data_IF_384758042550
#
_entry.id   IF_384758042550
#
_cell.length_a   1.000
_cell.length_b   1.000
_cell.length_c   1.000
_cell.angle_alpha   90.00
_cell.angle_beta   90.00
_cell.angle_gamma   90.00
#
_symmetry.space_group_name_H-M   'P 1'
#
loop_
_entity.id
_entity.type
_entity.pdbx_description
1 polymer ?
#
# COMPACT_ATOMS: atom_id res chain seq x y z
N UNK A 1 -18.03 3.56 1.75
CA UNK A 1 -16.61 2.75 1.44
C UNK A 1 -16.68 1.48 1.33
N UNK A 2 -17.01 0.33 2.65
CA UNK A 2 -16.90 -1.03 2.41
C UNK A 2 -17.49 -1.77 1.07
N UNK A 3 -18.39 -1.11 0.85
CA UNK A 3 -19.18 -1.21 -0.36
C UNK A 3 -18.62 -1.72 -1.84
N UNK A 4 -17.51 -0.47 -1.78
CA UNK A 4 -16.48 -0.50 -2.76
C UNK A 4 -16.19 -2.04 -2.84
N UNK A 5 -15.72 -2.44 -1.68
CA UNK A 5 -15.14 -4.46 -1.82
C UNK A 5 -15.96 -5.08 -2.28
N UNK A 6 -17.51 -4.61 -2.80
CA UNK A 6 -18.19 -5.89 -3.43
C UNK A 6 -18.82 -5.59 -5.01
N UNK A 7 -17.56 -4.86 -5.00
CA UNK A 7 -17.81 -4.77 -6.98
C UNK A 7 -16.16 -5.46 -7.58
N UNK A 8 -16.85 -5.85 -8.73
CA UNK A 8 -15.84 -6.83 -9.59
C UNK A 8 -14.56 -6.22 -10.44
N UNK A 9 -14.83 -4.67 -10.41
CA UNK A 9 -13.87 -3.57 -10.96
C UNK A 9 -13.79 -2.69 -10.58
N UNK A 10 -12.08 -2.35 -10.44
CA UNK A 10 -12.25 -0.72 -10.24
C UNK A 10 -13.53 0.42 -10.89
N UNK A 11 -13.43 0.02 -12.12
CA UNK A 11 -14.52 1.20 -12.55
C UNK A 11 -16.17 0.48 -11.63
N UNK A 12 -16.48 -0.13 -11.35
CA UNK A 12 -17.87 -0.75 -10.75
C UNK A 12 -17.85 0.00 -9.10
N UNK A 13 -16.71 -0.11 -8.49
CA UNK A 13 -16.22 0.65 -7.27
C UNK A 13 -16.38 2.59 -7.72
N UNK A 14 -15.86 2.75 -8.38
CA UNK A 14 -15.70 4.13 -8.78
C UNK A 14 -17.28 4.76 -9.04
N UNK A 15 -18.24 4.16 -9.81
CA UNK A 15 -19.25 4.28 -10.27
C UNK A 15 -20.23 4.52 -9.06
N UNK A 16 -19.90 3.47 -8.04
CA UNK A 16 -20.76 3.21 -6.99
C UNK A 16 -20.39 4.31 -5.81
N UNK A 17 -18.87 4.29 -5.30
CA UNK A 17 -18.67 5.61 -5.16
C UNK A 17 -19.12 7.33 -5.29
N UNK A 18 -19.28 7.54 -6.39
CA UNK A 18 -19.87 8.69 -7.05
C UNK A 18 -21.11 8.63 -6.97
N UNK A 19 -21.86 7.23 -7.17
CA UNK A 19 -23.76 7.14 -6.27
C UNK A 19 -23.50 7.49 -5.08
N UNK A 20 -23.15 6.83 -3.99
CA UNK A 20 -23.05 7.00 -2.73
C UNK A 20 -22.96 8.51 -2.33
N UNK A 21 -21.93 9.28 -3.45
CA UNK A 21 -21.78 10.71 -2.68
C UNK A 21 -20.46 10.60 -1.81
N UNK A 22 -19.29 10.39 -2.56
CA UNK A 22 -17.95 10.09 -2.17
C UNK A 22 -18.00 11.55 -1.10
N UNK A 23 -18.22 12.88 -0.99
CA UNK A 23 -17.96 13.64 -0.57
C UNK A 23 -19.22 13.88 0.66
N UNK A 24 -19.40 12.81 0.93
CA UNK A 24 -20.64 12.69 2.00
C UNK A 24 -19.40 11.79 3.54
N UNK A 25 -17.94 11.24 3.17
CA UNK A 25 -17.49 10.96 3.76
C UNK A 25 -16.87 11.73 4.59
N UNK A 26 -16.01 11.09 5.56
CA UNK A 26 -14.89 12.48 6.18
C UNK A 26 -13.41 12.14 4.93
N UNK A 27 -12.66 13.34 5.17
CA UNK A 27 -11.75 12.66 4.70
C UNK A 27 -10.81 11.24 4.47
N UNK A 28 -10.37 10.97 3.22
CA UNK A 28 -9.99 9.84 3.12
C UNK A 28 -8.69 9.40 2.02
N UNK A 29 -7.64 8.84 1.62
CA UNK A 29 -7.36 8.33 0.32
C UNK A 29 -7.88 6.81 0.22
N UNK A 30 -8.31 6.27 -0.93
CA UNK A 30 -8.66 4.96 -1.17
C UNK A 30 -7.80 4.14 -2.54
N UNK A 31 -7.08 3.57 -1.86
CA UNK A 31 -6.57 2.59 -3.23
C UNK A 31 -7.48 1.67 -3.73
N UNK A 32 -7.86 1.76 -5.02
CA UNK A 32 -8.48 0.42 -5.64
C UNK A 32 -7.78 0.14 -6.57
N UNK A 33 -7.81 -1.22 -6.76
CA UNK A 33 -6.74 -1.90 -8.17
C UNK A 33 -7.53 -3.17 -8.48
N UNK A 34 -7.80 -3.29 -10.06
CA UNK A 34 -7.59 -4.63 -10.19
C UNK A 34 -6.91 -5.09 -11.68
N UNK A 35 -6.97 -5.86 -12.28
CA UNK A 35 -6.17 -6.75 -13.01
C UNK A 35 -5.68 -5.82 -14.37
N UNK A 36 -6.63 -4.77 -14.66
CA UNK A 36 -6.05 -3.53 -14.98
C UNK A 36 -5.65 -2.47 -14.87
N UNK A 37 -6.08 -2.13 -14.11
CA UNK A 37 -5.82 -0.50 -13.46
C UNK A 37 -5.89 -0.34 -11.91
N UNK A 38 -5.01 0.32 -11.44
CA UNK A 38 -4.83 1.23 -10.43
C UNK A 38 -5.42 2.66 -10.05
N UNK A 39 -6.01 3.32 -9.21
CA UNK A 39 -6.23 4.51 -8.86
C UNK A 39 -6.29 4.77 -7.66
N UNK A 40 -5.78 5.68 -7.10
CA UNK A 40 -6.25 6.74 -5.85
C UNK A 40 -7.16 7.72 -6.04
N UNK A 41 -8.68 7.29 -4.94
CA UNK A 41 -9.48 8.35 -4.74
C UNK A 41 -9.01 9.01 -3.62
N UNK A 42 -8.55 10.65 -3.65
CA UNK A 42 -8.79 11.25 -2.27
C UNK A 42 -9.60 12.05 -2.48
N UNK A 43 -10.10 12.71 -1.26
CA UNK A 43 -11.38 13.55 -1.03
C UNK A 43 -11.04 14.86 -0.21
N UNK A 44 -9.98 15.04 0.53
CA UNK A 44 -9.61 15.98 1.40
C UNK A 44 -9.78 17.52 0.72
N UNK A 45 -9.99 17.51 -0.23
CA UNK A 45 -9.97 19.19 -0.73
C UNK A 45 -10.82 19.03 -1.95
N UNK A 46 -12.15 17.98 -2.12
CA UNK A 46 -13.04 17.50 -3.14
C UNK A 46 -12.35 16.37 -3.68
N UNK A 47 -13.58 15.29 -4.56
CA UNK A 47 -12.81 14.28 -4.74
C UNK A 47 -12.24 14.17 -6.01
N UNK A 48 -10.89 13.18 -6.00
CA UNK A 48 -9.93 13.53 -6.98
C UNK A 48 -9.91 11.96 -7.21
N UNK A 49 -9.58 11.53 -8.46
CA UNK A 49 -9.11 10.10 -9.06
C UNK A 49 -7.88 10.18 -10.22
N UNK A 50 -6.74 10.03 -9.16
CA UNK A 50 -5.64 9.41 -9.72
C UNK A 50 -5.10 8.43 -10.05
N UNK A 51 -4.79 7.96 -12.17
CA UNK A 51 -4.38 6.85 -12.57
C UNK A 51 -2.63 6.38 -11.76
N UNK A 52 -2.93 5.26 -11.35
CA UNK A 52 -1.32 4.98 -11.12
C UNK A 52 -0.54 4.37 -12.32
N UNK A 53 0.26 5.04 -12.61
CA UNK A 53 1.47 4.73 -13.70
C UNK A 53 1.76 3.11 -13.07
N UNK A 54 2.70 2.55 -13.91
CA UNK A 54 3.33 1.52 -13.57
C UNK A 54 4.83 1.80 -13.44
N UNK A 55 5.08 1.09 -12.32
CA UNK A 55 6.14 1.03 -11.04
C UNK A 55 5.86 1.42 -9.82
N UNK A 56 6.65 2.05 -9.36
CA UNK A 56 6.26 2.20 -7.47
C UNK A 56 5.59 3.53 -7.51
N UNK A 57 4.49 3.38 -6.96
CA UNK A 57 4.10 4.53 -6.27
C UNK A 57 3.54 4.16 -4.90
N UNK A 58 3.57 5.38 -3.78
CA UNK A 58 3.33 5.47 -2.73
C UNK A 58 2.62 6.38 -2.11
N UNK A 59 1.65 6.01 -1.83
CA UNK A 59 0.42 6.64 -0.73
C UNK A 59 0.89 6.70 0.65
N UNK A 60 0.15 7.95 1.16
CA UNK A 60 0.43 7.76 2.99
C UNK A 60 -0.76 8.75 3.57
N UNK A 61 -0.56 9.56 4.34
CA UNK A 61 -1.77 10.53 4.84
C UNK A 61 -1.89 11.61 3.85
N UNK A 62 -1.05 11.94 3.33
CA UNK A 62 -0.95 13.13 1.87
C UNK A 62 -1.54 11.88 0.60
N UNK A 63 -1.38 12.98 -0.28
CA UNK A 63 -1.93 12.58 -2.13
C UNK A 63 -0.80 11.72 -2.33
N UNK A 64 -1.08 10.50 -3.07
CA UNK A 64 -0.40 9.77 -4.04
C UNK A 64 1.57 10.26 -4.44
N UNK A 65 2.24 9.94 -4.27
CA UNK A 65 3.39 10.35 -4.22
C UNK A 65 3.98 11.66 -3.74
N UNK A 66 3.58 12.20 -2.95
CA UNK A 66 3.38 13.67 -2.38
C UNK A 66 4.53 14.29 -2.18
N UNK A 67 5.46 14.70 -1.93
CA UNK A 67 6.80 15.10 -1.76
C UNK A 67 7.28 15.27 -0.93
N UNK A 68 6.39 15.77 -0.30
CA UNK A 68 6.21 16.64 1.39
C UNK A 68 5.76 15.65 2.55
N UNK A 69 5.64 14.40 2.07
CA UNK A 69 5.94 13.22 3.36
C UNK A 69 7.66 12.88 3.73
N UNK A 70 8.13 12.63 4.28
CA UNK A 70 9.08 12.49 4.49
C UNK A 70 9.45 10.75 4.22
N UNK A 71 7.93 10.17 4.66
CA UNK A 71 7.62 8.77 4.49
C UNK A 71 8.37 7.98 2.42
N UNK A 72 7.84 9.24 1.58
CA UNK A 72 7.83 8.83 0.49
C UNK A 72 9.44 8.27 0.46
N UNK A 73 10.47 9.65 0.73
CA UNK A 73 11.64 9.14 0.33
C UNK A 73 12.21 7.77 1.03
N UNK A 74 11.69 7.48 2.25
CA UNK A 74 12.10 6.11 3.11
C UNK A 74 11.92 5.17 2.44
N UNK A 75 10.41 5.14 1.67
CA UNK A 75 9.59 3.96 1.23
C UNK A 75 9.96 3.52 0.12
N UNK A 76 10.60 4.52 -0.95
CA UNK A 76 11.40 4.97 -2.29
C UNK A 76 12.74 3.96 -2.35
N UNK A 77 13.28 4.35 -1.18
CA UNK A 77 14.34 3.78 -0.99
C UNK A 77 14.81 2.37 -0.70
N UNK A 78 13.87 2.00 0.07
CA UNK A 78 13.55 0.50 0.33
C UNK A 78 13.04 -0.36 -1.36
N UNK A 79 11.80 0.16 -0.94
CA UNK A 79 10.96 -0.44 -2.20
C UNK A 79 11.62 -0.46 -3.42
N UNK A 80 12.47 0.44 -3.94
CA UNK A 80 12.93 0.79 -5.49
C UNK A 80 14.35 -0.32 -5.48
N UNK A 81 14.91 -1.20 -4.76
CA UNK A 81 15.69 -2.02 -4.54
C UNK A 81 15.10 -3.36 -5.11
N UNK A 82 13.60 -3.32 -5.17
CA UNK A 82 12.95 -4.96 -5.13
C UNK A 82 12.55 -4.74 -6.95
N UNK A 83 12.72 -3.78 -7.90
CA UNK A 83 11.99 -3.37 -8.83
C UNK A 83 13.06 -4.10 -9.71
N UNK A 84 13.96 -4.26 -9.98
CA UNK A 84 14.32 -4.77 -10.67
C UNK A 84 14.52 -6.54 -10.64
N UNK A 85 15.01 -6.92 -9.13
CA UNK A 85 14.69 -8.19 -9.00
C UNK A 85 12.90 -8.71 -9.63
N UNK A 86 12.09 -8.01 -9.47
CA UNK A 86 10.96 -8.00 -10.24
C UNK A 86 11.30 -8.28 -11.49
N UNK A 87 11.44 -7.49 -11.94
CA UNK A 87 11.99 -7.62 -13.61
C UNK A 87 12.77 -8.79 -13.91
N UNK A 88 13.59 -8.88 -13.48
CA UNK A 88 14.50 -10.63 -13.47
C UNK A 88 13.70 -11.53 -13.34
N UNK A 89 12.40 -11.54 -12.43
CA UNK A 89 11.39 -13.16 -12.61
C UNK A 89 12.08 -13.29 -11.28
N UNK A 90 12.51 -12.65 -10.02
CA UNK A 90 12.80 -12.89 -8.87
C UNK A 90 11.11 -14.05 -8.77
N UNK A 91 11.60 -15.27 -7.39
CA UNK A 91 10.40 -16.00 -6.68
C UNK A 91 9.57 -15.20 -6.14
N UNK A 92 8.18 -15.69 -5.98
CA UNK A 92 7.47 -14.86 -5.29
C UNK A 92 8.16 -15.09 -3.74
N UNK A 93 8.75 -15.53 -3.30
CA UNK A 93 9.27 -16.20 -1.70
C UNK A 93 10.18 -14.74 -1.69
N UNK A 94 11.24 -14.52 -2.83
CA UNK A 94 12.42 -13.73 -2.72
C UNK A 94 11.67 -12.34 -2.76
N UNK A 95 10.53 -12.06 -3.45
CA UNK A 95 9.71 -10.68 -3.60
C UNK A 95 9.20 -10.47 -2.20
N UNK A 96 8.42 -11.44 -1.67
CA UNK A 96 7.70 -11.38 -0.67
C UNK A 96 8.84 -11.47 0.68
N UNK A 97 10.08 -11.76 1.00
CA UNK A 97 11.30 -11.73 1.93
C UNK A 97 11.92 -10.41 1.67
N UNK A 98 12.16 -9.74 0.28
CA UNK A 98 12.82 -8.63 0.23
C UNK A 98 11.37 -7.53 0.70
N UNK A 99 9.69 -7.50 0.87
CA UNK A 99 9.55 -6.56 0.93
C UNK A 99 8.78 -6.81 1.92
N UNK A 100 9.15 -7.58 3.29
CA UNK A 100 8.97 -8.04 4.36
C UNK A 100 9.80 -7.35 5.20
N UNK A 101 11.29 -7.07 5.22
CA UNK A 101 12.07 -6.37 5.14
C UNK A 101 12.42 -5.03 4.87
N UNK A 102 11.66 -4.61 4.06
CA UNK A 102 11.48 -2.97 4.28
C UNK A 102 10.46 -2.76 4.66
N UNK A 103 9.87 -3.58 4.80
CA UNK A 103 8.53 -3.10 5.64
C UNK A 103 8.73 -3.27 7.13
N UNK A 104 10.08 -3.89 7.63
CA UNK A 104 9.89 -4.40 8.99
C UNK A 104 11.22 -2.77 9.19
N UNK A 105 11.95 -2.17 7.95
CA UNK A 105 13.15 -1.42 8.25
C UNK A 105 13.39 -0.06 9.27
N UNK A 106 14.08 -0.24 9.97
CA UNK A 106 13.79 1.29 10.84
C UNK A 106 14.94 2.41 10.40
N UNK A 107 16.09 1.66 9.88
CA UNK A 107 17.41 2.19 9.22
C UNK A 107 17.22 3.61 8.15
N UNK A 108 16.52 2.91 7.70
CA UNK A 108 15.91 3.93 5.77
C UNK A 108 15.27 5.07 5.96
N UNK A 109 15.86 5.90 6.99
CA UNK A 109 14.57 7.54 6.85
C UNK A 109 15.53 8.03 6.00
N UNK A 110 14.57 8.88 5.31
CA UNK A 110 15.06 9.87 4.85
C UNK A 110 14.85 11.34 5.70
N UNK A 111 14.53 11.26 6.87
CA UNK A 111 14.89 12.74 8.11
C UNK A 111 15.95 12.94 7.86
N UNK A 112 16.31 14.19 7.73
CA UNK A 112 18.07 14.58 8.71
C UNK A 112 18.34 14.45 9.34
N UNK A 113 17.38 14.33 10.70
CA UNK A 113 17.36 14.39 11.99
C UNK A 113 18.16 12.88 12.52
N UNK A 114 17.52 11.85 11.42
CA UNK A 114 17.18 10.59 12.06
C UNK A 114 16.42 10.30 13.21
N UNK A 115 15.95 11.01 13.66
CA UNK A 115 15.26 10.75 14.86
C UNK A 115 13.55 11.32 14.57
N UNK A 116 12.49 11.31 13.74
CA UNK A 116 11.63 11.36 13.28
C UNK A 116 10.84 9.91 13.23
N UNK A 117 10.34 9.18 14.29
CA UNK A 117 9.52 8.19 13.68
C UNK A 117 8.54 7.84 12.98
N UNK A 118 7.98 9.00 12.72
CA UNK A 118 7.01 9.40 11.68
C UNK A 118 7.88 8.94 10.24
N UNK A 119 8.97 9.10 10.19
CA UNK A 119 9.31 9.73 8.44
C UNK A 119 9.61 7.74 8.41
N UNK A 120 9.60 7.03 9.07
CA UNK A 120 9.73 5.93 8.53
C UNK A 120 8.63 4.91 8.48
N UNK A 121 8.81 3.99 7.66
CA UNK A 121 8.37 2.74 7.05
C UNK A 121 7.55 1.69 8.26
N UNK A 122 8.09 1.43 8.99
CA UNK A 122 7.97 0.81 10.35
C UNK A 122 8.20 1.80 11.33
N UNK A 123 6.68 2.51 11.60
CA UNK A 123 6.33 3.93 13.15
C UNK A 123 6.50 3.33 14.32
N UNK A 124 7.13 3.52 15.33
CA UNK A 124 7.24 3.10 16.33
C UNK A 124 7.61 4.72 16.93
N UNK A 125 6.71 5.22 17.93
CA UNK A 125 6.12 6.48 18.41
C UNK A 125 6.00 6.48 19.65
N UNK A 126 6.17 5.26 20.83
CA UNK A 126 5.35 5.33 22.22
C UNK A 126 4.19 4.75 21.91
N UNK A 127 3.30 5.08 22.11
CA UNK A 127 1.50 3.87 22.13
C UNK A 127 1.20 3.99 20.85
N UNK A 128 1.82 4.94 19.89
CA UNK A 128 1.18 4.93 18.77
C UNK A 128 2.64 4.57 17.69
N UNK A 129 1.89 3.48 16.51
CA UNK A 129 2.76 2.93 15.23
C UNK A 129 2.49 1.73 14.70
N UNK A 130 3.12 0.97 13.93
CA UNK A 130 2.31 0.35 13.12
C UNK A 130 1.64 -0.93 13.68
N UNK A 131 0.71 -1.68 13.44
CA UNK A 131 -0.18 -2.47 14.54
C UNK A 131 -0.23 -3.60 13.80
N UNK A 132 0.02 -3.73 12.08
CA UNK A 132 -0.28 -4.75 11.78
C UNK A 132 0.49 -4.12 9.77
N UNK A 133 0.82 -5.45 9.12
CA UNK A 133 1.28 -4.98 7.70
C UNK A 133 0.78 -6.41 7.21
N UNK A 134 0.71 -5.84 5.73
CA UNK A 134 -0.36 -6.81 4.64
C UNK A 134 0.91 -6.26 3.31
N UNK A 135 1.00 -7.82 2.53
CA UNK A 135 1.56 -7.70 1.75
C UNK A 135 0.69 -8.60 0.55
N UNK A 136 0.09 -7.84 -0.82
CA UNK A 136 -1.12 -8.37 -1.67
C UNK A 136 -0.16 -8.58 -2.86
N UNK A 137 0.68 -10.00 -3.18
CA UNK A 137 0.81 -10.41 -5.05
C UNK A 137 -0.54 -10.79 -5.56
N UNK A 138 -0.51 -9.46 -6.64
CA UNK A 138 -1.36 -9.95 -7.39
C UNK A 138 -1.12 -9.65 -9.26
N UNK A 139 -1.40 -11.33 -9.75
CA UNK A 139 -0.35 -11.74 -11.13
C UNK A 139 -2.08 -11.12 -12.03
N UNK A 140 -1.07 -11.07 -13.23
CA UNK A 140 -2.47 -10.71 -14.42
C UNK A 140 -3.05 -12.36 -15.09
N UNK A 141 -2.65 -13.31 -14.35
CA UNK A 141 -3.66 -14.45 -14.88
C UNK A 141 -5.03 -14.20 -13.27
N UNK A 142 -5.26 -13.61 -12.61
CA UNK A 142 -6.08 -13.37 -11.73
C UNK A 142 -5.71 -14.34 -10.05
N UNK A 143 -4.52 -14.92 -10.23
CA UNK A 143 -4.00 -15.51 -8.52
C UNK A 143 -3.47 -14.31 -7.97
N UNK A 144 -3.90 -14.24 -7.05
CA UNK A 144 -3.80 -13.54 -6.00
C UNK A 144 -3.43 -14.06 -4.66
N UNK A 145 -1.95 -13.62 -3.58
CA UNK A 145 -1.75 -13.96 -2.17
C UNK A 145 -1.55 -12.71 -1.52
N UNK A 146 -2.07 -13.01 -0.20
CA UNK A 146 -2.43 -12.17 0.89
C UNK A 146 -1.30 -12.71 1.95
N UNK A 147 -0.68 -11.93 2.33
CA UNK A 147 0.32 -11.97 3.91
C UNK A 147 -0.03 -11.13 4.45
N UNK A 148 -0.30 -11.46 5.80
CA UNK A 148 -0.87 -10.41 7.31
C UNK A 148 0.36 -10.77 8.17
N UNK A 149 1.01 -9.80 8.82
CA UNK A 149 1.78 -9.64 10.26
C UNK A 149 0.57 -8.72 11.01
N UNK A 150 -0.05 -9.69 12.48
CA UNK A 150 -0.94 -9.33 12.65
C UNK A 150 -0.05 -8.41 14.16
N UNK A 151 1.09 -8.04 13.75
CA UNK A 151 1.50 -7.09 14.60
C UNK A 151 2.79 -5.94 13.51
N UNK A 152 3.27 -4.87 13.96
CA UNK A 152 4.70 -4.40 13.15
C UNK A 152 5.59 -5.83 12.57
N UNK A 153 6.03 -5.41 11.43
CA UNK A 153 6.48 -6.56 10.58
C UNK A 153 7.55 -6.71 10.87
N UNK A 154 8.58 -5.68 11.73
CA UNK A 154 9.47 -6.05 12.77
C UNK A 154 9.75 -7.24 14.21
N UNK A 155 8.46 -7.40 14.28
CA UNK A 155 7.66 -8.00 15.47
C UNK A 155 7.23 -9.41 15.07
N UNK A 156 6.42 -9.33 13.98
CA UNK A 156 5.41 -10.29 13.72
C UNK A 156 5.61 -11.15 12.25
N UNK A 157 5.88 -12.30 11.67
CA UNK A 157 5.91 -13.10 10.47
C UNK A 157 4.51 -12.62 9.85
N UNK A 158 5.19 -12.57 8.59
CA UNK A 158 4.04 -12.48 7.69
C UNK A 158 3.19 -13.92 7.44
N UNK A 159 2.32 -14.51 7.67
CA UNK A 159 1.37 -15.32 7.14
C UNK A 159 0.46 -15.57 6.05
N UNK A 160 0.37 -16.67 5.69
CA UNK A 160 -0.63 -16.45 4.53
C UNK A 160 -1.93 -16.54 5.07
N UNK A 161 -3.06 -15.85 4.43
CA UNK A 161 -4.31 -15.89 4.77
C UNK A 161 -5.11 -16.29 3.59
N UNK A 162 -5.75 -17.35 4.03
CA UNK A 162 -6.71 -18.23 3.16
C UNK A 162 -7.69 -17.16 2.92
N UNK A 163 -7.96 -16.03 1.59
CA UNK A 163 -9.20 -15.19 1.17
C UNK A 163 -10.39 -15.80 0.83
N UNK A 164 -10.04 -17.31 0.52
CA UNK A 164 -11.36 -17.89 -0.07
C UNK A 164 -11.59 -17.30 -1.53
N UNK A 165 -10.66 -16.59 -2.17
CA UNK A 165 -11.05 -16.20 -3.29
C UNK A 165 -10.68 -17.34 -4.36
N UNK A 166 -10.94 -18.43 -5.06
CA UNK A 166 -10.66 -19.27 -6.31
C UNK A 166 -9.84 -18.35 -7.46
N UNK A 167 -8.59 -18.39 -7.63
CA UNK A 167 -8.27 -18.04 -8.69
C UNK A 167 -8.94 -18.66 -9.63
#
# INVERSE_FOLDING_TARGET
CLDALTCASVEAALARLIADGVEAYEPFNLLLIDARRAVVVDNHDGAVVTELSEGLSVLTNLAVNDPRCPRLASAHAGFSRLLRPLEDGASAADIIHGLADVLGDHGGSADPSGNDPFARVCVHAGPYGTRSSSIILAARDGSARFLHADDAPCRAAFREIDTGFAA
#
